data_IF_254134506962
#
_entry.id   IF_254134506962
#
_cell.length_a   1.000
_cell.length_b   1.000
_cell.length_c   1.000
_cell.angle_alpha   90.00
_cell.angle_beta   90.00
_cell.angle_gamma   90.00
#
_symmetry.space_group_name_H-M   'P 1'
#
loop_
_entity.id
_entity.type
_entity.pdbx_description
1 polymer ?
#
# COMPACT_ATOMS: atom_id res chain seq x y z
N UNK A 1 17.25 -12.08 12.29
CA UNK A 1 16.12 -11.73 11.86
C UNK A 1 15.45 -11.93 10.54
N UNK A 2 15.54 -11.88 9.56
CA UNK A 2 14.77 -12.40 8.27
C UNK A 2 14.81 -13.89 8.32
N UNK A 3 15.67 -14.99 8.76
CA UNK A 3 15.31 -16.40 8.81
C UNK A 3 15.08 -17.19 9.87
N UNK A 4 14.24 -16.23 10.78
CA UNK A 4 12.87 -16.56 11.74
C UNK A 4 11.88 -15.66 11.01
N UNK A 5 11.54 -15.35 10.29
CA UNK A 5 10.31 -15.15 9.97
C UNK A 5 9.88 -16.13 8.79
N UNK A 6 8.06 -15.95 8.97
CA UNK A 6 7.37 -16.90 8.50
C UNK A 6 7.69 -17.35 6.78
N UNK A 7 7.94 -16.07 5.78
CA UNK A 7 8.38 -15.92 4.84
C UNK A 7 9.76 -15.69 4.65
N UNK A 8 10.72 -15.09 5.39
CA UNK A 8 11.61 -14.52 4.94
C UNK A 8 11.77 -13.18 4.66
N UNK A 9 10.92 -12.64 5.30
CA UNK A 9 10.50 -11.04 4.54
C UNK A 9 10.02 -10.51 6.39
N UNK A 10 9.77 -9.33 6.04
CA UNK A 10 9.35 -8.37 7.43
C UNK A 10 8.42 -7.14 6.60
N UNK A 11 7.41 -6.39 6.76
CA UNK A 11 6.96 -6.82 8.63
C UNK A 11 6.46 -8.22 9.10
N UNK A 12 6.56 -8.33 10.21
CA UNK A 12 6.16 -9.64 10.99
C UNK A 12 5.51 -8.68 12.28
N UNK A 13 4.15 -9.32 12.84
CA UNK A 13 3.28 -8.94 13.81
C UNK A 13 3.14 -9.90 14.74
N UNK A 14 3.68 -10.16 15.88
CA UNK A 14 3.63 -11.35 17.20
C UNK A 14 2.48 -10.38 17.92
N UNK A 15 1.40 -11.58 17.95
CA UNK A 15 0.40 -11.50 19.17
C UNK A 15 -0.11 -12.54 19.71
N UNK A 16 0.68 -12.79 21.62
CA UNK A 16 0.25 -13.93 22.21
C UNK A 16 1.16 -14.84 21.45
N UNK A 17 2.29 -15.00 20.98
CA UNK A 17 3.40 -15.78 20.75
C UNK A 17 2.42 -16.36 19.19
N UNK A 18 1.57 -15.75 18.37
CA UNK A 18 1.29 -15.74 17.24
C UNK A 18 1.73 -15.22 16.09
N UNK A 19 2.56 -15.66 15.35
CA UNK A 19 2.95 -14.31 14.05
C UNK A 19 2.44 -14.62 12.95
N UNK A 20 1.98 -13.08 12.53
CA UNK A 20 1.40 -12.89 11.56
C UNK A 20 2.27 -12.03 10.25
N UNK A 21 2.27 -12.25 8.96
CA UNK A 21 3.16 -11.64 7.85
C UNK A 21 2.17 -10.97 6.82
N UNK A 22 3.01 -9.93 5.96
CA UNK A 22 2.35 -9.23 5.75
C UNK A 22 1.55 -7.65 5.51
N UNK A 23 2.16 -6.88 5.80
CA UNK A 23 2.21 -5.15 6.04
C UNK A 23 0.87 -4.96 5.57
N UNK A 24 -0.11 -4.97 4.79
CA UNK A 24 -1.59 -4.90 4.60
C UNK A 24 -2.43 -5.16 5.26
N UNK A 25 -2.50 -6.64 4.96
CA UNK A 25 -3.35 -7.54 5.70
C UNK A 25 -3.07 -7.28 7.43
N UNK A 26 -1.70 -6.97 8.41
CA UNK A 26 -1.80 -6.68 9.71
C UNK A 26 -2.33 -5.15 10.05
N UNK A 27 -2.05 -3.86 8.97
CA UNK A 27 -2.54 -2.46 8.84
C UNK A 27 -4.29 -3.39 9.08
N UNK A 28 -4.94 -3.98 7.97
CA UNK A 28 -6.04 -3.96 8.37
C UNK A 28 -6.71 -4.78 9.58
N UNK A 29 -6.02 -5.83 10.21
CA UNK A 29 -6.36 -6.76 11.32
C UNK A 29 -6.25 -5.27 12.30
N UNK A 30 -5.24 -4.62 12.28
CA UNK A 30 -5.38 -3.37 13.35
C UNK A 30 -6.18 -2.26 13.21
N UNK A 31 -6.44 -2.20 12.64
CA UNK A 31 -7.73 -0.82 12.07
C UNK A 31 -8.96 -1.50 12.46
N UNK A 32 -9.40 -2.78 12.24
CA UNK A 32 -10.57 -3.65 12.93
C UNK A 32 -10.19 -3.21 14.14
N UNK A 33 -9.30 -3.42 15.41
CA UNK A 33 -8.73 -3.00 16.40
C UNK A 33 -9.18 -1.98 17.15
N UNK A 34 -8.72 -1.09 16.09
CA UNK A 34 -8.42 0.42 16.35
C UNK A 34 -10.06 1.37 15.97
N UNK A 35 -10.68 0.22 15.42
CA UNK A 35 -12.14 1.00 15.30
C UNK A 35 -12.04 1.79 14.01
N UNK A 36 -11.34 1.70 13.20
CA UNK A 36 -10.66 2.60 11.78
C UNK A 36 -11.21 1.92 10.52
N UNK A 37 -11.93 0.53 10.63
CA UNK A 37 -12.18 -0.02 9.82
C UNK A 37 -13.64 0.47 9.15
N UNK A 38 -14.01 -0.15 7.60
CA UNK A 38 -15.37 0.29 7.68
C UNK A 38 -16.46 -1.06 8.55
N UNK A 39 -17.79 0.12 8.45
CA UNK A 39 -19.35 -0.34 9.40
C UNK A 39 -20.12 -1.44 8.71
N UNK A 40 -19.64 -1.53 7.46
CA UNK A 40 -20.01 -2.99 6.42
C UNK A 40 -19.10 -3.02 5.54
N UNK A 41 -19.58 -4.81 4.70
CA UNK A 41 -18.43 -5.02 3.89
C UNK A 41 -18.04 -4.32 2.68
N UNK A 42 -19.19 -3.51 2.32
CA UNK A 42 -18.90 -2.21 1.27
C UNK A 42 -18.14 -1.03 1.40
N UNK A 43 -18.06 -0.71 2.72
CA UNK A 43 -17.02 0.39 3.57
C UNK A 43 -15.60 -0.01 3.69
N UNK A 44 -15.32 -1.65 4.13
CA UNK A 44 -14.25 -2.53 4.22
C UNK A 44 -13.45 -2.64 2.45
N UNK A 45 -14.57 -2.83 1.79
CA UNK A 45 -13.95 -2.95 0.15
C UNK A 45 -13.48 -1.47 -0.48
N UNK A 46 -14.42 -0.41 0.03
CA UNK A 46 -13.64 0.92 -0.38
C UNK A 46 -12.03 1.24 0.02
N UNK A 47 -11.74 0.71 1.15
CA UNK A 47 -10.48 1.22 1.71
C UNK A 47 -9.57 0.01 1.24
N UNK A 48 -10.17 -0.96 1.06
CA UNK A 48 -9.45 -2.27 0.85
C UNK A 48 -9.22 -1.90 -0.76
N UNK A 49 -10.27 -0.96 -1.96
CA UNK A 49 -9.76 -1.08 -3.35
C UNK A 49 -8.87 0.14 -3.59
N UNK A 50 -8.76 0.88 -2.49
CA UNK A 50 -7.63 1.80 -2.42
C UNK A 50 -6.24 1.76 -1.96
N UNK A 51 -6.24 0.84 -0.77
CA UNK A 51 -4.73 0.38 -0.39
C UNK A 51 -4.11 -0.61 -1.94
N UNK A 52 -5.18 -1.54 -2.36
CA UNK A 52 -4.72 -1.99 -3.32
C UNK A 52 -4.80 -0.62 -4.54
N UNK A 53 -4.75 -0.51 -4.89
CA UNK A 53 -4.55 0.46 -6.06
C UNK A 53 -3.35 1.16 -5.58
N UNK A 54 -3.03 1.60 -4.38
CA UNK A 54 -2.01 2.25 -4.09
C UNK A 54 -0.51 1.31 -3.91
N UNK A 55 -0.71 0.00 -3.57
CA UNK A 55 0.10 -0.64 -4.02
C UNK A 55 0.22 -0.98 -5.32
N UNK A 56 -0.41 -1.21 -6.36
CA UNK A 56 -0.06 -1.05 -7.63
C UNK A 56 0.63 -0.39 -8.10
N UNK A 57 0.76 1.32 -7.70
CA UNK A 57 1.80 2.56 -7.61
C UNK A 57 2.90 2.31 -6.98
N UNK A 58 2.77 1.92 -5.87
CA UNK A 58 4.17 1.28 -5.10
C UNK A 58 5.17 0.15 -5.65
N UNK A 59 4.78 -0.65 -6.46
CA UNK A 59 5.44 -1.73 -7.08
C UNK A 59 6.41 -0.88 -8.12
N UNK A 60 5.13 -0.04 -9.02
CA UNK A 60 6.87 0.50 -9.82
C UNK A 60 7.21 1.27 -9.22
N UNK A 61 7.63 1.93 -7.59
CA UNK A 61 8.41 2.63 -7.21
C UNK A 61 9.66 1.38 -6.56
N UNK A 62 9.01 0.21 -6.53
CA UNK A 62 9.84 -0.72 -5.38
C UNK A 62 10.74 -1.53 -6.89
N UNK A 63 10.28 -1.44 -8.21
CA UNK A 63 10.59 -1.95 -9.34
C UNK A 63 12.08 -0.68 -9.50
N UNK A 64 11.58 0.42 -9.50
CA UNK A 64 12.28 1.71 -9.94
C UNK A 64 13.61 1.45 -8.35
N UNK A 65 13.38 1.60 -7.48
CA UNK A 65 14.24 1.29 -6.00
C UNK A 65 15.34 0.22 -6.44
N UNK A 66 14.93 -0.89 -6.60
CA UNK A 66 15.68 -2.15 -6.91
C UNK A 66 16.55 -2.35 -8.29
N UNK A 67 16.10 -1.34 -8.96
CA UNK A 67 17.07 -1.59 -10.28
C UNK A 67 18.56 -1.47 -10.18
N UNK A 68 19.08 -2.52 -10.51
CA UNK A 68 20.99 -2.11 -10.25
C UNK A 68 21.45 -1.48 -11.71
N UNK A 69 21.05 -1.73 -12.47
CA UNK A 69 21.40 -1.24 -14.25
C UNK A 69 21.11 0.48 -14.02
N UNK A 70 22.52 1.83 -14.32
CA UNK A 70 21.77 2.68 -13.70
C UNK A 70 21.10 3.39 -14.80
N UNK A 71 21.22 2.54 -16.18
CA UNK A 71 20.69 3.00 -17.36
C UNK A 71 19.23 3.13 -17.19
N UNK A 72 18.86 1.72 -17.05
CA UNK A 72 17.64 1.41 -17.14
C UNK A 72 16.78 1.66 -15.68
N UNK A 73 17.37 2.22 -14.77
CA UNK A 73 17.00 2.74 -13.35
C UNK A 73 16.39 4.52 -14.14
N UNK A 74 17.11 5.01 -14.69
CA UNK A 74 16.79 6.63 -15.00
C UNK A 74 15.20 6.45 -15.98
N UNK A 75 15.50 5.30 -17.01
CA UNK A 75 14.37 5.54 -17.68
C UNK A 75 13.39 4.82 -17.15
N UNK A 76 13.62 4.05 -15.96
CA UNK A 76 12.07 3.73 -14.66
C UNK A 76 12.10 5.41 -14.19
N UNK A 77 12.52 5.95 -14.00
CA UNK A 77 12.53 7.01 -13.17
C UNK A 77 11.58 7.99 -13.87
N UNK A 78 12.68 8.57 -15.24
CA UNK A 78 11.61 9.12 -16.28
C UNK A 78 10.15 8.43 -16.47
N UNK A 79 9.73 7.20 -16.48
CA UNK A 79 8.35 7.57 -16.69
C UNK A 79 7.73 7.13 -15.30
N UNK A 80 7.85 6.79 -14.18
CA UNK A 80 7.36 6.87 -13.15
C UNK A 80 7.34 8.49 -12.46
N UNK A 81 7.85 9.32 -12.51
CA UNK A 81 8.19 11.13 -12.81
C UNK A 81 7.07 11.43 -13.79
N UNK A 82 6.78 11.03 -15.20
CA UNK A 82 6.52 12.05 -15.80
C UNK A 82 4.99 11.33 -15.98
N UNK A 83 5.07 9.92 -16.12
CA UNK A 83 3.47 9.44 -16.40
C UNK A 83 2.76 9.00 -15.04
N UNK A 84 3.69 7.59 -14.25
CA UNK A 84 2.89 6.88 -13.51
C UNK A 84 2.27 8.10 -12.64
N UNK A 85 3.38 8.99 -11.53
CA UNK A 85 3.27 9.52 -10.73
C UNK A 85 1.97 10.41 -10.87
N UNK A 86 2.05 11.49 -11.92
CA UNK A 86 1.08 12.56 -12.45
C UNK A 86 -0.60 11.33 -12.41
N UNK A 87 -0.44 9.76 -13.20
CA UNK A 87 -1.82 9.63 -13.42
C UNK A 87 -1.85 8.74 -12.00
N UNK A 88 -1.83 8.15 -10.80
CA UNK A 88 -1.67 7.82 -9.78
C UNK A 88 -2.27 8.94 -8.97
N UNK A 89 -1.35 9.96 -8.89
CA UNK A 89 -1.77 11.16 -7.83
C UNK A 89 -2.68 12.17 -8.37
N UNK A 90 -2.99 12.12 -9.03
CA UNK A 90 -4.26 13.63 -9.40
C UNK A 90 -5.61 12.14 -9.53
N UNK A 91 -5.97 10.84 -9.71
CA UNK A 91 -6.65 10.44 -9.17
C UNK A 91 -7.00 10.69 -7.93
N UNK A 92 -5.63 10.00 -7.28
CA UNK A 92 -5.72 10.25 -5.44
C UNK A 92 -6.58 11.73 -4.70
N UNK A 93 -5.74 12.33 -5.45
CA UNK A 93 -6.35 13.95 -4.83
C UNK A 93 -7.75 14.20 -5.81
N UNK A 94 -8.06 13.76 -6.59
CA UNK A 94 -9.51 13.62 -6.77
C UNK A 94 -10.67 13.24 -5.74
N UNK A 95 -9.94 11.80 -5.73
CA UNK A 95 -10.29 10.67 -5.04
C UNK A 95 -11.07 11.47 -3.70
N UNK A 96 -9.69 11.88 -2.80
CA UNK A 96 -9.80 12.35 -1.47
C UNK A 96 -10.67 13.45 -1.23
N UNK A 97 -10.78 14.79 -2.65
CA UNK A 97 -11.01 15.63 -2.01
C UNK A 97 -12.69 15.66 -2.48
N UNK A 98 -13.18 14.84 -3.22
CA UNK A 98 -14.56 13.84 -3.81
C UNK A 98 -14.83 13.24 -2.38
N UNK A 99 -14.01 12.42 -1.15
CA UNK A 99 -14.35 11.56 0.15
C UNK A 99 -13.96 12.05 1.40
N UNK A 100 -14.44 13.27 1.63
CA UNK A 100 -14.38 14.16 2.56
C UNK A 100 -12.90 14.50 2.77
N UNK A 101 -12.04 14.35 2.38
CA UNK A 101 -10.80 14.60 2.44
C UNK A 101 -9.78 13.16 2.93
N UNK A 102 -10.56 12.07 3.03
CA UNK A 102 -9.84 10.77 3.40
C UNK A 102 -10.04 9.99 2.18
N UNK A 103 -9.25 8.68 2.32
CA UNK A 103 -8.93 8.08 1.35
C UNK A 103 -10.02 6.92 1.14
N UNK A 104 -11.20 6.78 2.02
CA UNK A 104 -12.31 5.80 2.21
C UNK A 104 -12.98 6.26 3.14
N UNK A 105 -14.41 6.21 3.05
CA UNK A 105 -15.55 6.33 4.12
C UNK A 105 -15.40 7.81 4.89
N UNK A 106 -15.28 9.01 3.95
CA UNK A 106 -15.15 10.21 4.11
C UNK A 106 -16.15 11.24 4.62
#
# INVERSE_FOLDING_TARGET
>A
IKPTTPFGQVPVLEVDGKQASQSTAIARYLGKKAGIAGSNEWEDLMIDSMIDTFNDFRMNLVKWFRESDEATKKKLEETLVNETAPFYFNKFNDHIKNNGGFLANG
#
